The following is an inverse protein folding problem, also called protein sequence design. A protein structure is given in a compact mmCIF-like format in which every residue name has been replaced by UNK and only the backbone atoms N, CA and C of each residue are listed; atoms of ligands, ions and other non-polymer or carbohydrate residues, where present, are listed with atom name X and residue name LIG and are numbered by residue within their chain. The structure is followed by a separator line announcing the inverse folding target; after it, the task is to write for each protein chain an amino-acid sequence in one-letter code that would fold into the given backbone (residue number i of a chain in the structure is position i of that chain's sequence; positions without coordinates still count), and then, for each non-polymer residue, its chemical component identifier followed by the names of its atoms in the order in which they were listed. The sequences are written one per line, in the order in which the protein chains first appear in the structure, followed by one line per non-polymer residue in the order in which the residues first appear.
data_IF_969507137766
#
_entry.id   IF_969507137766
#
_cell.length_a   1.000
_cell.length_b   1.000
_cell.length_c   1.000
_cell.angle_alpha   90.00
_cell.angle_beta   90.00
_cell.angle_gamma   90.00
#
_symmetry.space_group_name_H-M   'P 1'
#
loop_
_entity.id
_entity.type
_entity.pdbx_description
1 polymer ?
#
# COMPACT_ATOMS: atom_id res chain seq x y z
N UNK A 1 11.65 9.36 -11.02
CA UNK A 1 10.48 8.87 -9.81
C UNK A 1 10.16 7.37 -9.82
N UNK A 2 9.89 6.63 -9.74
CA UNK A 2 9.52 5.44 -9.07
C UNK A 2 7.74 5.75 -9.20
N UNK A 3 6.94 4.71 -9.66
CA UNK A 3 5.36 4.59 -9.68
C UNK A 3 5.42 2.88 -9.23
N UNK A 4 4.94 2.98 -8.04
CA UNK A 4 4.37 1.71 -7.87
C UNK A 4 2.95 1.72 -7.91
N UNK A 5 2.02 0.00 -8.01
CA UNK A 5 0.92 0.30 -7.97
C UNK A 5 -0.08 0.02 -6.65
N UNK A 6 -1.50 0.61 -6.41
CA UNK A 6 -1.58 0.66 -4.79
C UNK A 6 -2.95 0.40 -5.69
N UNK A 7 -4.34 -0.59 -4.46
CA UNK A 7 -5.21 -0.90 -4.65
C UNK A 7 -5.93 0.58 -3.88
N UNK A 8 -7.36 1.04 -4.82
CA UNK A 8 -7.88 2.07 -3.43
C UNK A 8 -9.63 2.05 -3.94
N UNK A 9 -10.09 2.68 -3.16
CA UNK A 9 -11.38 2.83 -3.27
C UNK A 9 -12.27 3.84 -2.40
N UNK A 10 -13.64 4.00 -2.46
CA UNK A 10 -14.14 4.83 -1.25
C UNK A 10 -14.99 4.19 -0.12
N UNK A 11 -15.27 4.76 0.69
CA UNK A 11 -15.83 4.08 1.73
C UNK A 11 -16.23 4.76 3.03
N UNK A 12 -17.97 5.59 2.87
CA UNK A 12 -17.94 6.33 3.54
C UNK A 12 -17.43 8.26 2.84
N UNK A 13 -16.79 8.70 3.79
CA UNK A 13 -16.20 10.28 3.65
C UNK A 13 -14.61 9.85 3.39
N UNK A 14 -14.34 8.41 3.59
CA UNK A 14 -13.33 8.17 3.64
C UNK A 14 -12.55 7.39 2.15
N UNK A 15 -10.94 7.55 1.71
CA UNK A 15 -10.27 6.73 0.58
C UNK A 15 -9.58 5.95 1.12
N UNK A 16 -9.55 4.43 0.61
CA UNK A 16 -9.09 3.24 1.66
C UNK A 16 -8.23 2.67 0.56
N UNK A 17 -6.78 2.15 0.81
CA UNK A 17 -6.12 1.48 0.09
C UNK A 17 -4.90 0.75 0.67
N UNK A 18 -4.20 -0.22 -0.26
CA UNK A 18 -2.91 -0.52 -0.24
C UNK A 18 -2.30 -0.66 -1.12
N UNK A 19 -0.76 -0.89 -0.79
CA UNK A 19 0.08 -1.09 -1.96
C UNK A 19 0.41 -2.46 -2.67
N UNK A 20 -0.07 -2.94 -3.81
CA UNK A 20 -0.32 -4.15 -4.39
C UNK A 20 0.64 -5.04 -3.78
N UNK A 21 2.12 -4.46 -3.66
CA UNK A 21 3.00 -5.49 -2.79
C UNK A 21 3.01 -6.15 -1.66
N UNK A 22 1.84 -5.39 -1.21
CA UNK A 22 1.89 -5.14 0.37
C UNK A 22 0.32 -5.21 1.21
N UNK A 23 -0.33 -6.00 0.34
CA UNK A 23 -1.96 -6.15 0.56
C UNK A 23 -2.56 -6.15 1.53
N UNK A 24 -1.78 -6.66 2.56
CA UNK A 24 -2.63 -6.79 4.19
C UNK A 24 -2.45 -5.78 4.95
N UNK A 25 -1.54 -4.15 4.35
CA UNK A 25 -1.20 -3.08 5.10
C UNK A 25 -1.98 -2.47 4.41
N UNK A 26 -3.31 -2.09 4.90
CA UNK A 26 -4.64 -1.00 4.51
C UNK A 26 -4.01 0.22 5.29
N UNK A 27 -4.42 1.51 4.31
CA UNK A 27 -4.40 2.70 5.24
C UNK A 27 -5.85 3.56 4.52
N UNK A 28 -5.88 5.05 4.70
CA UNK A 28 -6.97 5.63 4.54
C UNK A 28 -6.98 7.22 4.60
N UNK A 29 -7.33 8.25 3.95
CA UNK A 29 -7.20 9.26 4.15
C UNK A 29 -8.98 9.86 3.91
N UNK A 30 -9.21 11.47 4.16
CA UNK A 30 -10.30 11.96 3.77
C UNK A 30 -10.22 12.38 2.52
N UNK A 31 -8.77 12.69 2.18
CA UNK A 31 -9.02 12.38 0.47
C UNK A 31 -8.14 11.42 -0.34
N UNK A 32 -8.30 11.47 -1.65
CA UNK A 32 -7.35 10.86 -2.47
C UNK A 32 -5.95 11.24 -2.21
N UNK A 33 -5.08 12.50 -2.31
CA UNK A 33 -3.87 12.70 -1.91
C UNK A 33 -3.33 12.78 -0.52
N UNK A 34 -4.03 12.73 0.65
CA UNK A 34 -3.94 12.15 2.08
C UNK A 34 -3.75 10.51 2.01
N UNK A 35 -4.48 9.84 1.50
CA UNK A 35 -4.45 8.27 0.85
C UNK A 35 -3.04 8.13 0.01
N UNK A 36 -2.60 8.51 -0.91
CA UNK A 36 -1.28 8.28 -1.32
C UNK A 36 -0.27 9.10 -0.59
N UNK A 37 -0.66 10.16 0.21
CA UNK A 37 0.89 10.49 1.38
C UNK A 37 0.77 9.66 2.21
N UNK A 38 -0.18 9.05 3.09
CA UNK A 38 -0.26 7.57 3.59
C UNK A 38 0.40 6.74 3.41
N UNK A 39 0.52 6.39 1.76
CA UNK A 39 1.06 5.22 1.48
C UNK A 39 2.07 4.85 0.62
N UNK A 40 2.54 6.49 0.85
CA UNK A 40 4.56 6.98 0.59
C UNK A 40 4.98 6.59 1.84
N UNK A 41 4.19 6.76 3.04
CA UNK A 41 5.23 6.39 4.52
C UNK A 41 5.00 5.28 4.73
N UNK A 42 4.04 4.80 4.95
CA UNK A 42 3.87 2.68 4.13
C UNK A 42 5.03 2.35 3.72
N UNK A 43 5.15 2.52 2.24
CA UNK A 43 6.11 2.07 1.47
C UNK A 43 7.77 2.36 2.29
N UNK A 44 7.77 3.42 2.13
CA UNK A 44 9.28 4.15 3.07
C UNK A 44 9.42 3.30 4.39
N UNK A 45 8.09 2.83 5.18
CA UNK A 45 8.53 1.84 6.56
C UNK A 45 9.05 0.70 5.98
N UNK A 46 8.37 -0.07 5.50
CA UNK A 46 8.63 -1.53 4.51
C UNK A 46 9.83 -1.88 3.37
N UNK A 47 10.30 -0.58 3.08
CA UNK A 47 11.33 -0.62 1.91
C UNK A 47 12.97 -0.47 2.68
N UNK A 48 12.70 0.50 4.25
CA UNK A 48 13.73 0.32 4.94
C UNK A 48 14.43 -0.24 5.60
N UNK A 49 13.85 -1.85 5.51
CA UNK A 49 14.36 -3.12 6.33
C UNK A 49 13.96 -2.64 7.88
N UNK A 50 13.64 -1.78 8.28
CA UNK A 50 13.62 -2.11 9.45
C UNK A 50 12.48 -2.62 10.52
N UNK A 51 11.49 -3.53 9.54
CA UNK A 51 10.78 -3.81 10.31
C UNK A 51 10.70 -5.55 9.54
N UNK A 52 10.76 -6.40 10.49
CA UNK A 52 10.39 -7.46 10.56
C UNK A 52 9.78 -8.37 10.01
N UNK A 53 9.74 -9.07 9.21
CA UNK A 53 8.68 -10.15 8.76
C UNK A 53 7.21 -9.02 8.25
N UNK A 54 7.93 -8.38 7.14
CA UNK A 54 6.73 -7.81 6.47
C UNK A 54 6.76 -8.79 4.88
N UNK A 55 5.53 -8.89 4.84
CA UNK A 55 4.43 -10.05 4.02
C UNK A 55 4.88 -9.19 2.47
N UNK A 56 4.94 -10.47 2.11
CA UNK A 56 5.43 -9.72 0.15
C UNK A 56 4.67 -10.63 -0.80
N UNK A 57 4.15 -9.76 -1.84
CA UNK A 57 2.89 -11.17 -3.11
C UNK A 57 4.31 -11.34 -3.81
N UNK A 58 4.21 -12.29 -4.57
CA UNK A 58 4.75 -13.10 -5.68
C UNK A 58 3.80 -13.83 -6.57
N UNK A 59 3.85 -13.98 -8.02
CA UNK A 59 3.27 -14.29 -8.64
C UNK A 59 3.82 -15.81 -9.03
N UNK A 60 2.92 -16.71 -8.57
CA UNK A 60 3.00 -18.24 -8.86
C UNK A 60 2.47 -18.69 -9.76
N UNK A 61 3.36 -19.19 -10.81
CA UNK A 61 3.46 -19.86 -12.20
C UNK A 61 3.12 -20.98 -12.03
N UNK A 62 1.49 -21.52 -12.40
CA UNK A 62 0.89 -22.94 -12.44
C UNK A 62 1.05 -23.68 -13.73
N UNK A 63 1.38 -24.85 -13.97
CA UNK A 63 1.91 -25.61 -15.09
C UNK A 63 0.61 -26.36 -15.74
#
# INVERSE_FOLDING_TARGET
MQAIKFIYWQDDDFWLGYIQDYPDYMTQGETLEELKENLRDLYRDFTGGEIPGIRKVDDLVLS
#
